data_IF_080958967059
#
_entry.id   IF_080958967059
#
_cell.length_a   1.000
_cell.length_b   1.000
_cell.length_c   1.000
_cell.angle_alpha   90.00
_cell.angle_beta   90.00
_cell.angle_gamma   90.00
#
_symmetry.space_group_name_H-M   'P 1'
#
loop_
_entity.id
_entity.type
_entity.pdbx_description
1 polymer ?
#
# COMPACT_ATOMS: atom_id res chain seq x y z
N UNK A 1 29.35 -24.86 18.77
CA UNK A 1 29.16 -23.28 19.02
C UNK A 1 29.83 -22.47 18.23
N UNK A 2 28.71 -22.18 17.20
CA UNK A 2 29.47 -21.40 16.32
C UNK A 2 30.15 -19.75 16.80
N UNK A 3 31.10 -19.26 16.36
CA UNK A 3 32.15 -18.33 17.52
C UNK A 3 31.25 -17.09 16.13
N UNK A 4 30.45 -16.31 16.87
CA UNK A 4 30.04 -14.79 16.56
C UNK A 4 31.07 -13.99 15.76
N UNK A 5 30.84 -13.94 14.59
CA UNK A 5 32.42 -13.82 14.45
C UNK A 5 31.76 -11.76 14.47
N UNK A 6 32.58 -11.09 15.07
CA UNK A 6 32.02 -9.55 15.57
C UNK A 6 32.45 -8.94 13.99
N UNK A 7 30.89 -8.46 12.91
CA UNK A 7 30.86 -8.09 12.12
C UNK A 7 30.95 -6.39 12.20
N UNK A 8 32.41 -5.85 11.18
CA UNK A 8 32.93 -4.58 11.24
C UNK A 8 31.45 -3.63 10.93
N UNK A 9 31.47 -2.47 11.61
CA UNK A 9 30.35 -1.64 11.44
C UNK A 9 30.56 -1.19 9.76
N UNK A 10 31.54 -0.95 9.33
CA UNK A 10 31.54 -1.14 7.59
C UNK A 10 30.62 -2.21 6.74
N UNK A 11 31.00 -3.35 7.38
CA UNK A 11 29.93 -4.52 6.60
C UNK A 11 28.53 -4.36 7.26
N UNK A 12 28.35 -3.91 8.45
CA UNK A 12 27.37 -3.85 8.05
C UNK A 12 26.17 -2.57 7.76
N UNK A 13 27.12 -1.76 7.66
CA UNK A 13 26.60 -0.26 6.95
C UNK A 13 26.44 -0.37 5.30
N UNK A 14 27.55 -1.43 4.95
CA UNK A 14 27.51 -1.61 3.22
C UNK A 14 26.44 -1.82 2.97
N UNK A 15 25.32 -2.94 3.22
CA UNK A 15 24.40 -3.62 2.80
C UNK A 15 23.10 -2.35 2.44
N UNK A 16 23.33 -1.35 3.20
CA UNK A 16 22.42 0.36 2.76
C UNK A 16 22.77 1.11 1.31
N UNK A 17 23.85 0.70 1.10
CA UNK A 17 24.86 1.73 -0.38
C UNK A 17 23.73 0.43 -1.67
N UNK A 18 23.81 -0.83 -1.31
CA UNK A 18 22.80 -1.46 -2.42
C UNK A 18 21.41 -0.82 -3.27
N UNK A 19 21.97 -0.53 -4.60
CA UNK A 19 20.92 -0.05 -5.44
C UNK A 19 19.25 -0.24 -5.03
N UNK A 20 18.99 -1.84 -4.17
CA UNK A 20 18.19 -2.55 -4.33
C UNK A 20 17.38 -1.74 -3.34
N UNK A 21 18.58 -1.31 -1.98
CA UNK A 21 17.43 -0.07 -0.99
C UNK A 21 17.49 1.35 -1.80
N UNK A 22 18.12 1.56 -2.61
CA UNK A 22 17.32 3.36 -2.89
C UNK A 22 15.82 2.30 -3.55
N UNK A 23 15.73 2.01 -4.46
CA UNK A 23 14.68 1.04 -5.02
C UNK A 23 13.36 0.97 -4.09
N UNK A 24 13.95 0.33 -2.59
CA UNK A 24 13.16 0.29 -1.46
C UNK A 24 12.54 1.37 -0.64
N UNK A 25 13.32 2.43 -0.66
CA UNK A 25 13.06 3.83 0.16
C UNK A 25 12.49 4.53 -1.04
N UNK A 26 11.99 4.82 -2.17
CA UNK A 26 11.34 4.86 -3.16
C UNK A 26 9.71 4.35 -3.09
N UNK A 27 10.17 3.11 -2.86
CA UNK A 27 8.32 1.98 -2.74
C UNK A 27 7.89 2.58 -1.19
N UNK A 28 8.82 2.59 -0.49
CA UNK A 28 8.62 3.64 0.91
C UNK A 28 7.94 4.48 0.84
N UNK A 29 8.23 5.57 -0.04
CA UNK A 29 8.22 7.10 0.12
C UNK A 29 6.47 7.36 -0.82
N UNK A 30 6.98 5.89 -1.53
CA UNK A 30 4.88 5.76 -2.45
C UNK A 30 4.37 5.54 -1.39
N UNK A 31 4.30 4.70 -0.73
CA UNK A 31 3.82 3.99 0.22
C UNK A 31 3.11 5.30 1.61
N UNK A 32 3.97 5.50 2.00
CA UNK A 32 4.05 6.63 2.92
C UNK A 32 3.20 7.78 2.49
N UNK A 33 3.30 8.55 1.37
CA UNK A 33 2.20 9.96 0.31
C UNK A 33 1.28 9.87 0.61
N UNK A 34 0.34 8.99 0.66
CA UNK A 34 -1.12 8.50 0.62
C UNK A 34 -1.58 9.22 1.91
N UNK A 35 -0.80 8.77 3.06
CA UNK A 35 -0.92 8.70 4.42
C UNK A 35 -1.51 10.56 4.58
N UNK A 36 -0.35 11.12 4.10
CA UNK A 36 -0.74 12.80 4.39
C UNK A 36 -1.91 13.47 3.43
N UNK A 37 -2.42 12.96 2.55
CA UNK A 37 -3.86 12.49 2.01
C UNK A 37 -4.58 13.30 3.26
N UNK A 38 -5.20 11.69 3.23
CA UNK A 38 -6.09 11.43 4.25
C UNK A 38 -5.97 11.71 5.46
N UNK A 39 -4.89 11.75 6.07
CA UNK A 39 -4.30 12.02 7.70
C UNK A 39 -4.70 13.37 7.56
N UNK A 40 -3.56 14.08 7.35
CA UNK A 40 -2.81 15.87 8.03
C UNK A 40 -3.78 16.77 6.80
N UNK A 41 -4.04 16.13 5.82
CA UNK A 41 -4.46 17.25 4.82
C UNK A 41 -6.00 17.26 5.14
N UNK A 42 -6.29 15.93 4.84
CA UNK A 42 -7.88 15.91 5.24
C UNK A 42 -8.75 16.75 6.19
N UNK A 43 -7.68 16.45 7.62
CA UNK A 43 -8.27 17.02 8.84
C UNK A 43 -8.10 18.32 9.01
N UNK A 44 -6.96 18.77 8.68
CA UNK A 44 -6.67 20.22 8.53
C UNK A 44 -7.71 21.28 7.60
N UNK A 45 -7.49 20.82 6.32
CA UNK A 45 -9.00 21.33 5.25
C UNK A 45 -10.91 21.56 6.29
N UNK A 46 -10.85 20.00 6.94
CA UNK A 46 -11.76 20.01 7.52
C UNK A 46 -12.27 21.23 8.44
N UNK A 47 -11.24 21.18 9.56
CA UNK A 47 -10.96 22.25 10.47
C UNK A 47 -11.23 23.58 10.36
N UNK A 48 -10.13 24.18 8.64
CA UNK A 48 -10.13 25.38 8.35
C UNK A 48 -11.41 26.00 8.05
N UNK A 49 -12.05 24.85 7.45
CA UNK A 49 -13.46 25.03 6.45
C UNK A 49 -14.73 24.88 7.47
N UNK A 50 -14.39 25.25 9.08
CA UNK A 50 -15.24 25.56 10.34
C UNK A 50 -15.51 23.93 10.67
N UNK A 51 -15.65 23.34 10.20
CA UNK A 51 -16.40 21.94 11.04
C UNK A 51 -15.47 21.36 12.56
N UNK A 52 -16.31 20.96 13.25
CA UNK A 52 -16.19 20.47 14.32
C UNK A 52 -15.41 19.62 14.19
N UNK A 53 -14.78 19.75 15.95
CA UNK A 53 -13.37 18.34 15.88
C UNK A 53 -14.27 16.78 15.87
N UNK A 54 -15.66 16.73 16.55
CA UNK A 54 -16.46 15.29 16.47
C UNK A 54 -16.50 14.86 15.22
N UNK A 55 -16.99 16.44 13.95
CA UNK A 55 -17.03 15.69 13.01
C UNK A 55 -15.57 15.12 11.98
N UNK A 56 -14.99 15.86 12.62
CA UNK A 56 -13.32 15.52 11.81
C UNK A 56 -13.22 13.91 12.58
N UNK A 57 -12.97 13.61 13.98
CA UNK A 57 -12.94 12.38 14.66
C UNK A 57 -13.60 11.10 13.87
N UNK A 58 -14.92 11.66 13.46
CA UNK A 58 -15.45 10.62 13.05
C UNK A 58 -15.25 10.82 11.30
N UNK A 59 -14.34 11.37 10.43
CA UNK A 59 -13.84 11.14 9.54
C UNK A 59 -12.49 10.87 9.64
N UNK A 60 -12.12 10.40 10.67
CA UNK A 60 -10.77 9.95 10.61
C UNK A 60 -11.25 8.07 11.12
N UNK A 61 -12.32 7.85 11.04
CA UNK A 61 -12.51 6.29 11.15
C UNK A 61 -12.20 5.76 10.17
N UNK A 62 -12.16 6.54 8.65
CA UNK A 62 -11.81 5.87 7.40
C UNK A 62 -10.58 5.32 7.41
N UNK A 63 -9.33 5.26 8.32
CA UNK A 63 -7.82 4.36 9.05
C UNK A 63 -8.91 3.19 9.54
N UNK A 64 -9.57 2.96 9.76
CA UNK A 64 -9.95 1.33 10.16
C UNK A 64 -10.28 0.31 8.68
N UNK A 65 -9.71 1.23 7.64
CA UNK A 65 -9.82 0.08 6.69
C UNK A 65 -8.37 -0.71 6.57
N UNK A 66 -7.14 -0.07 7.34
CA UNK A 66 -5.79 -0.33 7.21
C UNK A 66 -5.94 -1.56 8.07
N UNK A 67 -6.87 -1.86 9.53
CA UNK A 67 -6.73 -3.30 10.01
C UNK A 67 -7.43 -4.06 9.67
N UNK A 68 -8.02 -3.89 8.34
CA UNK A 68 -8.65 -5.19 7.67
C UNK A 68 -8.12 -5.24 6.02
N UNK A 69 -7.16 -4.82 5.72
CA UNK A 69 -6.27 -4.73 4.24
C UNK A 69 -5.71 -6.09 4.30
N UNK A 70 -5.18 -6.89 5.40
CA UNK A 70 -5.20 -8.39 5.16
C UNK A 70 -5.98 -8.96 4.53
N UNK A 71 -7.53 -9.03 5.04
CA UNK A 71 -8.53 -9.94 4.05
C UNK A 71 -8.71 -9.80 2.92
N UNK A 72 -7.91 -8.94 2.28
CA UNK A 72 -8.20 -8.78 0.60
C UNK A 72 -6.80 -9.06 0.06
N UNK A 73 -5.54 -8.93 0.52
CA UNK A 73 -4.26 -9.50 0.31
C UNK A 73 -4.22 -10.57 -0.47
N UNK A 74 -4.61 -12.03 -0.17
CA UNK A 74 -4.78 -12.60 -1.45
C UNK A 74 -5.30 -12.96 -2.27
N UNK A 75 -6.15 -12.17 -2.11
CA UNK A 75 -6.93 -11.15 -3.65
C UNK A 75 -6.09 -10.61 -4.64
N UNK A 76 -5.33 -9.84 -3.91
CA UNK A 76 -4.52 -9.02 -4.76
C UNK A 76 -2.91 -10.03 -5.03
N UNK A 77 -3.02 -10.88 -4.60
CA UNK A 77 -1.89 -11.73 -5.29
C UNK A 77 -2.29 -12.46 -6.07
N UNK A 78 -3.24 -12.80 -6.23
CA UNK A 78 -4.06 -13.46 -7.33
C UNK A 78 -4.78 -12.69 -8.67
N UNK A 79 -5.35 -11.34 -8.13
CA UNK A 79 -6.13 -11.18 -9.54
C UNK A 79 -5.15 -10.23 -9.68
N UNK A 80 -5.01 -10.61 -11.67
CA UNK A 80 -3.94 -9.74 -12.68
C UNK A 80 -5.06 -8.52 -13.10
N UNK A 81 -4.84 -7.67 -13.50
CA UNK A 81 -5.29 -6.06 -13.74
C UNK A 81 -4.87 -6.39 -15.54
N UNK A 82 -5.92 -6.95 -16.09
CA UNK A 82 -6.11 -7.02 -18.10
C UNK A 82 -4.92 -6.00 -18.39
N UNK A 83 -4.17 -6.21 -19.23
CA UNK A 83 -3.47 -5.19 -19.81
C UNK A 83 -2.44 -4.76 -18.98
N UNK A 84 -2.50 -4.18 -17.83
CA UNK A 84 -1.63 -3.28 -17.13
C UNK A 84 -0.38 -4.63 -16.63
N UNK A 85 -0.91 -6.05 -15.94
CA UNK A 85 -0.03 -6.55 -15.69
C UNK A 85 0.71 -7.41 -16.64
N UNK A 86 0.55 -7.32 -18.17
CA UNK A 86 1.22 -7.93 -19.28
C UNK A 86 2.43 -6.55 -19.50
N UNK A 87 2.10 -5.30 -19.16
CA UNK A 87 3.30 -4.51 -19.82
C UNK A 87 4.12 -4.06 -18.59
N UNK A 88 3.93 -3.72 -17.34
CA UNK A 88 4.26 -3.11 -16.90
C UNK A 88 4.51 -4.12 -14.96
N UNK A 89 4.01 -5.09 -15.17
CA UNK A 89 4.14 -6.30 -14.24
C UNK A 89 2.94 -5.91 -13.44
N UNK A 90 2.64 -7.48 -12.73
CA UNK A 90 1.85 -7.80 -11.36
C UNK A 90 1.73 -7.16 -10.61
N UNK A 91 2.51 -6.37 -9.58
CA UNK A 91 2.64 -5.52 -8.43
C UNK A 91 2.18 -4.28 -8.90
N UNK A 92 3.47 -3.52 -9.95
CA UNK A 92 3.37 -2.27 -10.38
C UNK A 92 2.39 -1.97 -11.37
N UNK A 93 1.77 -2.69 -11.61
CA UNK A 93 0.30 -2.65 -12.35
C UNK A 93 -0.73 -2.49 -11.15
N UNK A 94 -1.14 -3.00 -10.13
CA UNK A 94 -1.61 -3.07 -9.29
C UNK A 94 -1.77 -1.25 -7.89
N UNK A 95 -0.11 -0.98 -7.96
CA UNK A 95 0.45 0.36 -7.07
C UNK A 95 -0.08 1.17 -7.78
N UNK A 96 -0.26 1.39 -9.60
CA UNK A 96 -0.07 2.52 -10.67
C UNK A 96 -2.20 2.31 -10.49
N UNK A 97 -2.90 1.45 -10.88
CA UNK A 97 -3.90 1.12 -10.37
C UNK A 97 -4.93 2.20 -9.32
N UNK A 98 -3.92 1.89 -8.40
CA UNK A 98 -4.41 2.36 -6.87
C UNK A 98 -4.07 3.66 -6.68
N UNK A 99 -2.89 4.19 -7.43
CA UNK A 99 -2.75 5.60 -7.86
C UNK A 99 -3.06 6.58 -8.52
N UNK A 100 -4.05 6.08 -9.50
CA UNK A 100 -4.42 6.34 -10.72
C UNK A 100 -6.22 6.58 -9.84
N UNK A 101 -6.50 5.54 -8.85
CA UNK A 101 -7.71 6.04 -8.58
C UNK A 101 -7.36 7.01 -7.13
N UNK A 102 -6.34 7.23 -6.45
CA UNK A 102 -5.83 8.18 -5.83
C UNK A 102 -6.03 9.82 -6.31
N UNK A 103 -6.09 9.90 -7.47
CA UNK A 103 -5.20 10.50 -8.63
C UNK A 103 -6.86 11.42 -8.96
N UNK A 104 -7.46 10.47 -9.58
CA UNK A 104 -8.81 10.77 -9.74
C UNK A 104 -9.98 11.58 -8.57
N UNK A 105 -9.71 10.83 -7.40
CA UNK A 105 -10.08 11.16 -6.23
C UNK A 105 -9.87 12.90 -5.02
N UNK A 106 -8.61 13.14 -5.67
CA UNK A 106 -8.04 14.23 -5.69
C UNK A 106 -8.50 14.92 -6.24
N UNK A 107 -8.99 15.13 -7.57
CA UNK A 107 -9.07 15.98 -8.83
C UNK A 107 -10.64 15.78 -7.96
N UNK A 108 -11.55 14.92 -7.75
CA UNK A 108 -12.91 15.12 -7.18
C UNK A 108 -12.72 16.09 -5.98
N UNK A 109 -11.78 15.96 -4.82
CA UNK A 109 -11.54 16.96 -3.74
C UNK A 109 -11.41 18.38 -3.97
N UNK A 110 -11.16 18.47 -5.23
CA UNK A 110 -10.54 19.70 -6.10
C UNK A 110 -11.97 21.07 -6.34
N UNK A 111 -12.81 20.20 -6.62
CA UNK A 111 -14.00 20.34 -7.23
C UNK A 111 -15.49 20.16 -6.10
N UNK A 112 -15.01 20.05 -4.88
CA UNK A 112 -15.76 20.10 -4.09
C UNK A 112 -15.75 21.32 -2.57
N UNK A 113 -16.52 21.70 -2.06
CA UNK A 113 -17.14 22.26 -0.96
C UNK A 113 -17.80 21.40 0.18
N UNK A 114 -16.51 20.71 1.58
CA UNK A 114 -16.75 19.91 2.23
C UNK A 114 -17.83 20.31 3.71
N UNK A 115 -18.04 21.91 3.69
CA UNK A 115 -19.06 22.34 4.23
C UNK A 115 -20.65 21.83 3.79
N UNK A 116 -20.55 21.75 2.03
CA UNK A 116 -22.08 22.13 1.65
C UNK A 116 -21.90 20.20 1.39
N UNK A 117 -20.52 19.44 1.48
CA UNK A 117 -21.38 17.67 0.76
C UNK A 117 -19.73 16.71 1.82
N UNK A 118 -20.01 17.11 3.08
CA UNK A 118 -19.26 16.72 3.96
C UNK A 118 -19.64 14.82 3.50
N UNK A 119 -20.37 13.92 3.67
CA UNK A 119 -20.69 12.72 3.49
C UNK A 119 -20.05 12.42 1.90
N UNK A 120 -19.75 13.13 0.93
CA UNK A 120 -19.28 13.29 -0.13
C UNK A 120 -17.61 13.15 -0.29
N UNK A 121 -17.61 13.90 0.47
CA UNK A 121 -15.79 14.04 0.64
C UNK A 121 -15.06 13.29 1.51
N UNK A 122 -15.85 12.63 2.55
CA UNK A 122 -15.61 11.19 3.53
C UNK A 122 -15.48 10.05 2.69
N UNK A 123 -16.69 10.20 1.72
CA UNK A 123 -16.46 8.78 0.72
C UNK A 123 -15.59 8.48 -0.45
N UNK A 124 -15.05 9.82 -0.84
CA UNK A 124 -14.24 9.96 -1.44
C UNK A 124 -13.00 9.58 -0.55
N UNK A 125 -12.75 9.98 0.80
CA UNK A 125 -11.69 9.81 1.55
C UNK A 125 -11.40 8.33 2.37
N UNK A 126 -12.30 7.51 2.03
CA UNK A 126 -12.53 6.20 2.07
C UNK A 126 -11.84 5.29 1.24
N UNK A 127 -12.32 6.04 -0.20
CA UNK A 127 -12.00 5.51 -1.39
C UNK A 127 -10.11 5.72 -2.00
N UNK A 128 -9.35 6.62 -1.06
CA UNK A 128 -8.12 6.90 -1.11
C UNK A 128 -8.00 5.97 -0.07
N UNK A 129 -8.37 5.84 0.98
CA UNK A 129 -7.88 4.83 2.13
C UNK A 129 -7.82 3.62 1.57
N UNK A 130 -8.81 3.21 0.95
CA UNK A 130 -8.89 1.61 0.45
C UNK A 130 -7.78 1.64 -0.45
N UNK A 131 -7.31 2.27 -1.22
CA UNK A 131 -6.88 2.44 -2.64
C UNK A 131 -5.17 2.28 -2.11
N UNK A 132 -5.16 3.39 -1.12
CA UNK A 132 -3.59 3.12 -0.30
C UNK A 132 -3.67 1.99 0.43
N UNK A 133 -4.19 1.32 1.36
CA UNK A 133 -3.89 0.43 1.90
C UNK A 133 -3.91 -1.36 0.88
N UNK A 134 -4.78 -0.88 -0.40
CA UNK A 134 -4.30 -1.97 -1.15
C UNK A 134 -3.03 -1.94 -1.95
N UNK A 135 -2.39 -0.41 -2.27
CA UNK A 135 -1.12 -0.45 -2.81
C UNK A 135 0.11 -0.54 -1.27
N UNK A 136 -0.09 -0.32 -0.40
CA UNK A 136 0.58 -0.93 0.94
C UNK A 136 1.53 -1.74 0.75
N UNK A 137 -0.09 -3.27 0.96
CA UNK A 137 -0.07 -4.48 0.50
C UNK A 137 1.14 -5.06 -0.78
N UNK A 138 0.69 -4.26 -1.82
CA UNK A 138 1.58 -4.38 -3.34
C UNK A 138 2.94 -4.22 -3.30
N UNK A 139 3.25 -2.69 -2.58
CA UNK A 139 4.32 -2.39 -2.20
C UNK A 139 5.19 -3.11 -1.20
N UNK A 140 4.73 -3.54 -0.65
CA UNK A 140 5.25 -4.74 0.61
C UNK A 140 5.78 -5.89 -0.33
N UNK A 141 4.73 -6.88 -1.13
CA UNK A 141 5.20 -7.29 -1.81
C UNK A 141 6.17 -7.53 -2.82
N UNK A 142 6.18 -6.58 -3.52
CA UNK A 142 7.22 -5.71 -4.41
C UNK A 142 8.50 -5.71 -3.98
N UNK A 143 8.51 -5.26 -2.06
CA UNK A 143 9.89 -4.86 -2.03
C UNK A 143 10.82 -6.08 -1.23
N UNK A 144 9.88 -6.77 -0.71
CA UNK A 144 10.02 -8.78 -0.80
C UNK A 144 10.87 -9.18 -1.67
N UNK A 145 10.19 -9.13 -2.65
CA UNK A 145 10.56 -9.63 -4.31
C UNK A 145 12.04 -9.01 -4.99
N UNK A 146 12.26 -7.85 -4.41
CA UNK A 146 13.32 -6.85 -4.92
C UNK A 146 14.54 -7.53 -4.37
N UNK A 147 14.38 -8.91 -2.85
CA UNK A 147 15.49 -9.40 -2.31
C UNK A 147 15.54 -10.71 -2.31
N UNK A 148 16.25 -11.67 -2.45
CA UNK A 148 16.05 -12.58 -2.44
C UNK A 148 15.84 -13.41 -1.23
N UNK A 149 15.04 -14.90 -1.32
CA UNK A 149 15.06 -15.50 -0.16
C UNK A 149 15.58 -15.87 0.99
N UNK A 150 16.73 -15.71 0.72
CA UNK A 150 18.02 -16.57 1.45
C UNK A 150 19.07 -15.09 1.51
N UNK A 151 18.93 -13.56 1.52
CA UNK A 151 19.62 -12.85 2.41
C UNK A 151 18.77 -11.88 2.98
N UNK A 152 18.88 -12.78 4.55
CA UNK A 152 18.48 -12.41 5.71
C UNK A 152 19.03 -10.90 6.29
N UNK A 153 20.16 -10.61 5.81
CA UNK A 153 20.74 -9.26 6.26
C UNK A 153 19.65 -8.02 5.54
N UNK A 154 20.22 -8.62 3.75
CA UNK A 154 19.44 -7.61 3.18
C UNK A 154 17.65 -7.60 3.12
N UNK A 155 17.13 -8.02 3.38
CA UNK A 155 15.91 -8.43 4.22
C UNK A 155 15.37 -7.49 5.23
N UNK A 156 16.54 -7.43 6.46
CA UNK A 156 15.75 -6.62 7.54
C UNK A 156 16.71 -5.38 7.04
N UNK A 157 17.81 -4.97 6.48
CA UNK A 157 17.94 -3.33 5.31
C UNK A 157 16.87 -3.61 4.98
N UNK A 158 16.56 -3.89 4.20
CA UNK A 158 15.28 -3.27 3.43
C UNK A 158 14.12 -2.75 4.10
N UNK A 159 13.34 -3.80 5.28
CA UNK A 159 12.87 -3.59 6.39
C UNK A 159 13.00 -2.04 6.95
N UNK A 160 13.86 -2.18 6.95
CA UNK A 160 14.56 -0.35 7.94
C UNK A 160 14.45 0.69 6.64
N UNK A 161 14.99 0.19 5.27
CA UNK A 161 14.90 1.74 4.58
C UNK A 161 13.41 1.40 3.92
N UNK A 162 12.59 0.89 4.07
CA UNK A 162 11.15 0.65 3.54
C UNK A 162 10.14 1.51 4.82
N UNK A 163 10.67 1.69 6.01
CA UNK A 163 10.19 2.26 7.10
C UNK A 163 10.88 3.83 7.06
N UNK A 164 12.08 4.01 6.90
CA UNK A 164 12.47 5.57 6.56
C UNK A 164 11.86 5.90 5.20
N UNK A 165 11.77 5.41 4.14
CA UNK A 165 11.22 5.57 2.62
C UNK A 165 9.63 6.30 3.56
N UNK A 166 8.80 5.40 3.84
CA UNK A 166 7.91 5.58 4.34
C UNK A 166 7.26 6.97 5.26
N UNK A 167 8.25 7.34 6.19
CA UNK A 167 8.47 8.20 6.95
C UNK A 167 8.87 9.43 5.90
N UNK A 168 9.37 9.36 4.43
CA UNK A 168 10.28 10.82 3.77
C UNK A 168 8.72 11.07 3.34
N UNK A 169 8.43 10.39 2.27
CA UNK A 169 6.93 10.67 1.76
C UNK A 169 5.93 11.27 2.62
N UNK A 170 5.87 10.67 3.34
CA UNK A 170 4.74 11.18 4.62
C UNK A 170 5.29 12.56 5.26
N UNK A 171 6.93 13.19 5.66
CA UNK A 171 7.14 14.19 6.05
C UNK A 171 6.77 15.27 4.84
N UNK A 172 8.11 14.97 3.62
CA UNK A 172 8.00 15.53 2.32
C UNK A 172 6.85 16.34 1.96
N UNK A 173 5.94 15.08 1.80
CA UNK A 173 4.11 15.37 1.07
C UNK A 173 3.47 16.19 2.30
N UNK A 174 3.79 16.38 3.45
CA UNK A 174 3.26 16.91 4.13
C UNK A 174 3.78 18.61 4.38
N UNK A 175 5.18 19.12 4.38
CA UNK A 175 5.70 19.73 4.15
C UNK A 175 5.08 20.43 2.88
N UNK A 176 4.88 19.63 1.60
CA UNK A 176 4.39 20.39 0.42
C UNK A 176 3.06 21.11 0.70
N UNK A 177 1.92 19.68 1.48
CA UNK A 177 0.74 20.32 1.51
C UNK A 177 0.64 21.49 2.03
N UNK A 178 1.30 21.96 3.59
CA UNK A 178 0.99 22.86 4.24
C UNK A 178 1.52 24.93 3.64
N UNK A 179 2.95 24.35 3.38
CA UNK A 179 3.38 25.22 2.61
C UNK A 179 2.32 25.72 1.20
N UNK A 180 2.06 25.03 -0.02
CA UNK A 180 1.40 25.15 -1.00
C UNK A 180 -0.15 25.50 -0.71
N UNK A 181 -0.70 25.15 0.78
CA UNK A 181 -1.77 25.39 1.43
C UNK A 181 -1.72 26.89 1.89
N UNK A 182 -0.60 27.14 2.54
CA UNK A 182 -0.78 28.57 3.21
C UNK A 182 -0.31 29.46 1.96
N UNK A 183 0.67 29.48 1.14
CA UNK A 183 1.09 30.20 -0.31
C UNK A 183 0.01 30.62 -0.47
N UNK A 184 -1.10 29.66 -1.00
CA UNK A 184 -2.05 30.08 -1.83
C UNK A 184 -3.42 31.07 -0.86
N UNK A 185 -3.15 30.49 0.27
CA UNK A 185 -4.06 31.15 1.61
C UNK A 185 -3.45 32.91 1.52
N UNK A 186 -2.38 32.90 1.60
CA UNK A 186 -1.77 34.71 1.17
C UNK A 186 -1.79 35.16 0.43
N UNK A 187 -2.17 34.64 -1.09
CA UNK A 187 -2.44 35.14 -2.09
C UNK A 187 -3.75 35.48 -2.29
N UNK A 188 -4.49 35.40 -1.43
CA UNK A 188 -5.92 35.49 -1.21
C UNK A 188 -6.94 34.15 -2.15
N UNK A 189 -6.52 33.05 -2.80
CA UNK A 189 -7.05 32.11 -2.75
C UNK A 189 -8.20 31.55 -1.89
N UNK A 190 -9.66 31.66 -2.12
CA UNK A 190 -10.85 31.13 -1.62
C UNK A 190 -10.73 29.57 -1.21
N UNK A 191 -10.27 28.62 -2.35
CA UNK A 191 -10.13 27.89 -3.25
C UNK A 191 -8.85 27.07 -2.53
N UNK A 192 -7.75 27.34 -1.44
CA UNK A 192 -6.43 27.26 -1.46
C UNK A 192 -6.70 25.25 -0.83
N UNK A 193 -7.39 24.90 -0.35
CA UNK A 193 -6.72 23.43 0.03
C UNK A 193 -7.30 22.78 -1.37
N UNK A 194 -8.07 23.33 -2.18
CA UNK A 194 -8.61 22.86 -3.67
C UNK A 194 -7.28 22.81 -4.80
N UNK A 195 -6.71 23.62 -4.52
CA UNK A 195 -5.58 23.49 -5.67
C UNK A 195 -4.31 22.84 -4.90
N UNK A 196 -3.84 22.64 -3.37
CA UNK A 196 -3.08 21.89 -2.94
C UNK A 196 -3.27 20.42 -3.49
N UNK A 197 -4.57 20.30 -2.83
CA UNK A 197 -5.20 18.73 -3.68
C UNK A 197 -4.80 18.27 -5.00
N UNK A 198 -4.57 19.02 -6.17
CA UNK A 198 -3.68 19.03 -7.63
C UNK A 198 -2.59 18.93 -7.37
N UNK A 199 -1.75 19.81 -6.76
CA UNK A 199 -0.33 19.98 -6.30
C UNK A 199 0.16 18.49 -6.01
N UNK A 200 -0.78 17.70 -4.67
CA UNK A 200 -0.25 16.60 -4.13
C UNK A 200 -0.48 15.28 -5.55
N UNK A 201 -1.84 15.77 -6.36
CA UNK A 201 -1.75 14.92 -7.33
C UNK A 201 -0.80 14.71 -8.38
N UNK A 202 0.11 15.95 -8.85
CA UNK A 202 1.11 15.89 -9.29
C UNK A 202 2.04 15.41 -8.37
N UNK A 203 2.70 15.26 -7.59
CA UNK A 203 3.45 14.77 -6.69
C UNK A 203 3.26 12.80 -7.38
N UNK A 204 1.98 12.40 -7.09
CA UNK A 204 1.30 11.07 -7.24
C UNK A 204 2.00 10.61 -8.87
N UNK A 205 1.62 11.91 -9.92
CA UNK A 205 2.22 11.35 -11.17
C UNK A 205 3.43 11.16 -11.48
N UNK A 206 4.61 11.81 -10.46
CA UNK A 206 5.70 11.92 -9.82
C UNK A 206 6.37 10.24 -9.59
N UNK A 207 5.55 10.00 -8.60
CA UNK A 207 5.64 8.63 -7.86
C UNK A 207 5.73 7.55 -9.04
N UNK A 208 4.97 7.46 -9.84
CA UNK A 208 4.40 6.63 -10.87
C UNK A 208 5.58 6.50 -11.55
N UNK A 209 6.32 7.60 -12.65
CA UNK A 209 7.39 7.43 -13.10
C UNK A 209 8.64 6.92 -12.34
N UNK A 210 8.79 7.28 -10.95
CA UNK A 210 9.87 7.03 -10.34
C UNK A 210 9.36 5.47 -10.26
N UNK A 211 7.99 4.97 -10.23
CA UNK A 211 8.08 3.39 -9.90
C UNK A 211 8.19 2.54 -10.95
N UNK A 212 8.44 3.65 -12.45
CA UNK A 212 8.75 2.85 -13.93
C UNK A 212 10.00 2.08 -13.39
N UNK A 213 11.27 2.79 -12.63
CA UNK A 213 12.52 2.80 -12.62
C UNK A 213 12.77 1.20 -11.70
N UNK A 214 11.94 0.88 -11.03
CA UNK A 214 11.74 0.01 -10.36
C UNK A 214 11.64 -1.12 -11.01
N UNK A 215 12.56 -2.34 -11.43
CA UNK A 215 12.16 -3.59 -12.36
C UNK A 215 11.11 -4.97 -11.25
N UNK A 216 10.40 -5.46 -11.86
CA UNK A 216 9.62 -6.27 -11.17
C UNK A 216 10.19 -7.52 -12.75
N UNK A 217 10.33 -8.76 -11.62
CA UNK A 217 10.63 -9.70 -12.49
C UNK A 217 9.32 -10.44 -12.70
N UNK A 218 9.05 -10.68 -13.84
CA UNK A 218 8.18 -11.25 -14.67
C UNK A 218 8.03 -12.70 -14.50
N UNK A 219 7.88 -13.26 -13.30
CA UNK A 219 7.95 -14.94 -13.14
C UNK A 219 6.73 -15.41 -13.69
N UNK A 220 6.56 -16.26 -14.63
CA UNK A 220 5.97 -16.96 -14.87
C UNK A 220 5.77 -18.58 -14.20
N UNK A 221 6.36 -18.53 -13.09
CA UNK A 221 6.71 -19.53 -12.77
C UNK A 221 5.65 -19.56 -11.17
N UNK A 222 5.65 -18.50 -10.34
CA UNK A 222 4.26 -18.43 -9.48
C UNK A 222 2.84 -18.69 -10.42
N UNK A 223 2.81 -18.28 -11.21
CA UNK A 223 1.55 -18.79 -11.90
C UNK A 223 1.34 -20.38 -12.43
N UNK A 224 2.42 -20.48 -12.91
CA UNK A 224 2.04 -22.13 -13.11
C UNK A 224 2.07 -22.90 -11.59
N UNK A 225 2.67 -22.56 -10.89
CA UNK A 225 1.87 -23.39 -9.51
C UNK A 225 1.04 -22.64 -8.69
N UNK A 226 0.44 -21.84 -8.94
CA UNK A 226 -0.89 -21.59 -8.59
C UNK A 226 -1.69 -22.66 -9.50
N UNK A 227 -1.97 -22.06 -11.08
CA UNK A 227 -2.61 -23.02 -11.49
C UNK A 227 -2.80 -24.61 -11.48
N UNK A 228 -1.59 -25.42 -11.47
CA UNK A 228 -1.23 -26.57 -10.83
C UNK A 228 -2.21 -26.81 -9.77
N UNK A 229 -2.25 -26.02 -8.69
CA UNK A 229 -3.03 -25.98 -7.25
C UNK A 229 -4.29 -26.36 -7.31
N UNK A 230 -4.82 -25.26 -8.23
CA UNK A 230 -6.20 -25.10 -8.64
C UNK A 230 -6.92 -26.17 -9.60
N UNK A 231 -6.27 -26.86 -10.13
CA UNK A 231 -6.63 -28.51 -10.83
C UNK A 231 -6.65 -29.24 -10.15
N UNK A 232 -5.63 -29.60 -9.14
CA UNK A 232 -5.81 -30.41 -7.94
C UNK A 232 -6.62 -30.11 -7.32
N UNK A 233 -7.27 -28.89 -6.79
CA UNK A 233 -8.61 -28.99 -6.05
C UNK A 233 -9.43 -29.02 -6.89
N UNK A 234 -9.91 -28.72 -7.98
CA UNK A 234 -10.79 -29.33 -9.09
C UNK A 234 -11.09 -30.57 -8.92
N UNK A 235 -9.86 -30.59 -9.14
CA UNK A 235 -10.14 -32.76 -9.38
C UNK A 235 -10.60 -33.22 -8.23
N UNK A 236 -10.41 -32.94 -7.42
CA UNK A 236 -10.70 -33.45 -5.91
C UNK A 236 -12.39 -32.95 -5.42
N UNK A 237 -12.77 -31.89 -6.28
CA UNK A 237 -14.21 -31.90 -6.14
C UNK A 237 -15.34 -32.57 -6.75
N UNK A 238 -14.65 -32.81 -7.85
CA UNK A 238 -15.55 -33.94 -8.79
C UNK A 238 -16.01 -33.61 -9.41
N UNK A 239 -16.31 -32.31 -9.80
CA UNK A 239 -17.14 -31.67 -10.84
C UNK A 239 -16.69 -30.30 -11.47
N UNK A 240 -16.71 -29.86 -12.87
CA UNK A 240 -16.29 -28.75 -13.65
C UNK A 240 -17.07 -27.67 -13.71
N UNK A 241 -18.00 -27.66 -12.76
CA UNK A 241 -18.89 -26.59 -12.87
C UNK A 241 -18.46 -24.94 -12.37
N UNK A 242 -19.25 -23.70 -12.74
CA UNK A 242 -19.07 -22.57 -12.11
C UNK A 242 -18.99 -22.38 -11.12
N UNK A 243 -19.66 -23.37 -10.03
CA UNK A 243 -19.36 -23.51 -8.63
C UNK A 243 -18.03 -23.88 -7.92
N UNK A 244 -17.69 -25.15 -8.58
CA UNK A 244 -16.89 -25.78 -8.25
C UNK A 244 -15.82 -25.30 -8.72
N UNK A 245 -15.30 -24.49 -9.52
CA UNK A 245 -14.17 -23.40 -9.71
C UNK A 245 -14.24 -22.40 -8.88
N UNK A 246 -15.39 -21.31 -8.41
CA UNK A 246 -15.47 -20.74 -7.61
C UNK A 246 -14.81 -20.76 -6.09
N UNK A 247 -15.53 -21.98 -5.71
CA UNK A 247 -15.08 -22.87 -4.33
C UNK A 247 -13.65 -23.37 -4.51
N UNK A 248 -12.79 -23.99 -5.46
CA UNK A 248 -12.02 -24.01 -5.63
C UNK A 248 -10.94 -23.05 -5.77
N UNK A 249 -11.40 -21.64 -6.34
CA UNK A 249 -10.31 -20.57 -6.53
C UNK A 249 -10.64 -20.13 -5.05
N UNK A 250 -11.69 -19.94 -4.25
CA UNK A 250 -11.48 -19.14 -2.84
C UNK A 250 -10.80 -20.24 -1.67
N UNK A 251 -10.87 -21.32 -2.32
CA UNK A 251 -10.13 -22.69 -1.21
C UNK A 251 -8.88 -22.30 -1.51
N UNK A 252 -8.47 -22.32 -2.80
CA UNK A 252 -6.65 -21.79 -2.58
C UNK A 252 -6.62 -20.71 -2.55
N UNK A 253 -7.26 -19.20 -2.74
CA UNK A 253 -6.73 -18.23 -2.39
C UNK A 253 -6.50 -17.67 -1.14
N UNK A 254 -7.80 -18.09 0.02
CA UNK A 254 -8.09 -17.68 0.97
C UNK A 254 -7.64 -18.84 2.41
N UNK A 255 -8.69 -19.89 1.81
CA UNK A 255 -8.49 -20.81 3.01
C UNK A 255 -7.36 -21.61 3.27
N UNK A 256 -6.67 -21.84 2.48
CA UNK A 256 -5.37 -22.58 1.94
C UNK A 256 -4.16 -21.71 2.93
N UNK A 257 -3.41 -20.53 2.11
CA UNK A 257 -2.91 -19.57 3.07
C UNK A 257 -3.10 -19.46 4.22
N UNK A 258 -4.32 -19.40 4.80
CA UNK A 258 -4.70 -18.79 6.10
C UNK A 258 -4.23 -20.69 6.80
N UNK A 259 -5.10 -21.46 6.55
CA UNK A 259 -4.98 -22.67 6.93
C UNK A 259 -3.53 -23.35 7.30
N UNK A 260 -2.35 -22.91 6.04
CA UNK A 260 -1.35 -22.77 6.50
C UNK A 260 -0.18 -21.87 7.40
N UNK A 261 -0.40 -20.79 7.30
CA UNK A 261 -0.16 -20.15 8.21
C UNK A 261 -0.16 -20.47 9.43
N UNK A 262 -1.56 -21.19 10.21
CA UNK A 262 -1.80 -21.71 11.42
C UNK A 262 -1.63 -23.36 11.56
N UNK A 263 -0.95 -23.88 10.65
CA UNK A 263 -0.03 -24.87 11.15
C UNK A 263 1.02 -24.86 11.02
N UNK A 264 1.50 -23.87 10.25
CA UNK A 264 3.04 -23.85 9.84
C UNK A 264 3.45 -23.03 11.43
N UNK A 265 3.01 -21.93 12.37
CA UNK A 265 2.99 -21.24 13.30
C UNK A 265 2.86 -21.55 14.62
N UNK A 266 1.47 -22.64 14.21
CA UNK A 266 0.58 -22.94 15.36
C UNK A 266 -0.30 -21.95 16.31
N UNK A 267 -1.72 -22.32 16.45
CA UNK A 267 -2.36 -21.32 17.11
C UNK A 267 -2.60 -19.92 17.55
N UNK A 268 -1.63 -20.20 18.52
CA UNK A 268 -1.20 -19.13 19.55
C UNK A 268 -0.36 -18.02 19.32
N UNK A 269 0.62 -18.72 18.77
CA UNK A 269 1.80 -17.75 17.61
C UNK A 269 1.11 -17.00 16.43
N UNK A 270 0.01 -17.40 15.48
CA UNK A 270 -0.73 -17.01 14.75
C UNK A 270 -1.34 -15.87 15.67
N UNK A 271 -1.97 -16.19 16.30
CA UNK A 271 -2.90 -15.39 17.23
C UNK A 271 -2.20 -14.16 17.48
N UNK A 272 -1.11 -14.32 18.01
CA UNK A 272 -0.50 -13.42 18.43
C UNK A 272 0.59 -12.34 17.43
N UNK A 273 1.10 -13.32 16.21
CA UNK A 273 1.47 -12.31 15.30
C UNK A 273 -0.06 -11.53 14.68
N UNK A 274 -0.80 -11.90 14.39
CA UNK A 274 -2.18 -11.20 14.18
C UNK A 274 -2.74 -9.96 15.30
N UNK A 275 -2.65 -10.53 16.26
CA UNK A 275 -2.77 -9.06 17.92
C UNK A 275 -1.43 -7.97 17.32
N UNK A 276 -0.50 -8.26 17.22
CA UNK A 276 0.51 -7.56 17.01
C UNK A 276 0.04 -6.42 15.72
N UNK A 277 -0.08 -7.41 14.92
CA UNK A 277 -0.39 -6.38 13.49
C UNK A 277 -1.69 -5.69 13.27
N UNK A 278 -2.44 -5.84 13.99
CA UNK A 278 -3.32 -4.95 14.59
C UNK A 278 -3.01 -3.70 15.82
N UNK A 279 -2.21 -4.16 16.25
CA UNK A 279 -1.47 -2.96 17.27
C UNK A 279 -0.66 -2.31 16.94
N UNK A 280 -0.38 -2.29 15.58
CA UNK A 280 0.84 -1.68 15.06
C UNK A 280 0.13 -0.73 13.68
N UNK A 281 -1.35 -0.77 13.78
CA UNK A 281 -1.90 0.06 13.06
C UNK A 281 -2.95 1.05 13.61
#
# INVERSE_FOLDING_TARGET
MEIYKKQSLAETFSVYFDQRMIKILLLGAISGFPWVIIGSSLSLWLKEDGLSRSTIGWAGLIFAVYAFNYLWAPIIDRVRIPWLTNKIGHRRGWIVLMQAIILICLVCWSLINPTANLALVISIGLIIAIASATQDITVDALRIEQIGENEGKSMQAGAAMAVVGWWTGYKLGGVVALNAAEFFQNIGFENYWQITFLILGVIIIACNIGLMFINEDLSTDRNFSQKQREKLIEQKLGASNIITKSVAWITGTVVGPVSSFFKKNGFNIALAILALSLIHI
#
